data_IF_764966985115
#
_entry.id   IF_764966985115
#
_cell.length_a   1.000
_cell.length_b   1.000
_cell.length_c   1.000
_cell.angle_alpha   90.00
_cell.angle_beta   90.00
_cell.angle_gamma   90.00
#
_symmetry.space_group_name_H-M   'P 1'
#
loop_
_entity.id
_entity.type
_entity.pdbx_description
1 polymer ?
#
# COMPACT_ATOMS: atom_id res chain seq x y z
N UNK A 1 7.39 -18.91 -4.18
CA UNK A 1 5.69 -19.28 -4.26
C UNK A 1 4.82 -18.50 -3.94
N UNK A 2 4.98 -18.16 -2.12
CA UNK A 2 3.80 -17.34 -1.38
C UNK A 2 4.20 -15.86 -2.13
N UNK A 3 4.70 -15.24 -2.60
CA UNK A 3 5.04 -14.10 -2.99
C UNK A 3 4.34 -13.22 -4.38
N UNK A 4 3.96 -14.38 -4.95
CA UNK A 4 3.00 -14.15 -6.46
C UNK A 4 1.63 -14.29 -6.06
N UNK A 5 1.02 -12.76 -6.98
CA UNK A 5 -0.41 -13.00 -6.91
C UNK A 5 -1.22 -14.00 -7.60
N UNK A 6 -2.55 -14.77 -6.78
CA UNK A 6 -3.51 -15.49 -8.48
C UNK A 6 -3.14 -15.81 -9.52
N UNK A 7 -3.29 -14.22 -9.98
CA UNK A 7 -2.88 -13.74 -11.26
C UNK A 7 -1.74 -14.68 -12.22
N UNK A 8 -0.93 -14.10 -11.48
CA UNK A 8 0.40 -14.68 -11.95
C UNK A 8 1.04 -16.54 -11.21
N UNK A 9 0.01 -17.04 -11.29
CA UNK A 9 -0.10 -18.14 -10.87
C UNK A 9 -0.67 -19.14 -11.30
N UNK A 10 -1.89 -19.03 -12.56
CA UNK A 10 -2.35 -19.69 -13.33
C UNK A 10 -1.84 -20.19 -14.51
N UNK A 11 -0.81 -19.82 -14.37
CA UNK A 11 -0.02 -20.85 -15.70
C UNK A 11 1.06 -21.77 -14.92
N UNK A 12 1.08 -21.87 -13.72
CA UNK A 12 2.19 -22.91 -13.14
C UNK A 12 1.49 -23.41 -11.71
N UNK A 13 0.98 -24.87 -11.90
CA UNK A 13 0.79 -26.17 -11.08
C UNK A 13 -0.28 -25.17 -9.07
N UNK A 14 -1.79 -25.52 -9.86
CA UNK A 14 -2.87 -25.62 -8.69
C UNK A 14 -2.35 -26.76 -7.81
N UNK A 15 -1.60 -27.41 -8.13
CA UNK A 15 -1.85 -28.74 -6.84
C UNK A 15 -0.33 -28.74 -6.25
N UNK A 16 -0.16 -28.44 -6.54
CA UNK A 16 1.98 -28.46 -5.48
C UNK A 16 1.56 -27.48 -4.59
N UNK A 17 0.67 -26.24 -5.06
CA UNK A 17 0.43 -25.25 -3.99
C UNK A 17 -0.47 -25.46 -2.57
N UNK A 18 -1.52 -26.37 -3.49
CA UNK A 18 -2.66 -27.14 -2.18
C UNK A 18 -1.97 -28.03 -1.23
N UNK A 19 -0.87 -28.17 -1.55
CA UNK A 19 -0.45 -30.01 -1.12
C UNK A 19 0.68 -29.18 0.26
N UNK A 20 1.60 -27.66 -0.61
CA UNK A 20 2.30 -26.54 0.49
C UNK A 20 1.45 -26.05 1.31
N UNK A 21 -0.11 -25.39 0.80
CA UNK A 21 -0.34 -24.83 2.05
C UNK A 21 -1.01 -25.57 3.25
N UNK A 22 -1.57 -26.69 2.79
CA UNK A 22 -1.73 -27.79 3.75
C UNK A 22 -0.68 -27.87 4.84
N UNK A 23 0.80 -28.13 4.29
CA UNK A 23 2.17 -27.92 5.54
C UNK A 23 2.51 -26.74 5.64
N UNK A 24 2.00 -25.83 5.34
CA UNK A 24 2.22 -24.48 5.91
C UNK A 24 1.70 -23.18 6.30
N UNK A 25 0.16 -24.11 7.11
CA UNK A 25 -0.81 -23.40 7.08
C UNK A 25 -0.39 -21.76 7.78
N UNK A 26 0.29 -21.62 8.29
CA UNK A 26 0.67 -19.84 8.42
C UNK A 26 0.40 -19.21 7.22
N UNK A 27 1.74 -19.47 6.55
CA UNK A 27 2.27 -18.84 5.57
C UNK A 27 0.70 -18.84 4.34
N UNK A 28 0.11 -19.82 4.43
CA UNK A 28 -1.28 -19.88 3.40
C UNK A 28 -2.32 -18.86 4.06
N UNK A 29 -2.90 -18.76 5.31
CA UNK A 29 -3.63 -17.96 6.02
C UNK A 29 -3.32 -16.33 5.54
N UNK A 30 -2.29 -15.94 6.01
CA UNK A 30 -1.29 -14.87 5.74
C UNK A 30 -1.72 -14.58 4.26
N UNK A 31 -1.35 -15.22 3.22
CA UNK A 31 -1.85 -15.20 1.91
C UNK A 31 -2.95 -15.29 1.94
N UNK A 32 -4.08 -16.03 2.21
CA UNK A 32 -5.35 -15.90 1.64
C UNK A 32 -5.67 -14.67 2.21
N UNK A 33 -5.63 -13.78 3.77
CA UNK A 33 -6.14 -12.64 4.06
C UNK A 33 -5.72 -11.70 3.42
N UNK A 34 -4.39 -11.57 2.32
CA UNK A 34 -3.43 -10.15 1.16
C UNK A 34 -4.55 -10.64 0.15
N UNK A 35 -4.61 -12.15 -0.17
CA UNK A 35 -5.37 -12.01 -1.68
C UNK A 35 -6.80 -11.72 -1.31
N UNK A 36 -7.41 -12.09 -0.63
CA UNK A 36 -9.09 -11.79 -0.04
C UNK A 36 -9.02 -10.15 -0.21
N UNK A 37 -7.98 -9.16 0.69
CA UNK A 37 -8.36 -7.64 0.53
C UNK A 37 -7.84 -7.25 -0.75
N UNK A 38 -7.16 -7.97 -1.62
CA UNK A 38 -7.09 -7.52 -3.03
C UNK A 38 -8.23 -7.40 -3.74
N UNK A 39 -8.80 -8.62 -3.45
CA UNK A 39 -10.08 -8.81 -4.29
C UNK A 39 -11.34 -7.73 -3.41
N UNK A 40 -11.28 -7.59 -2.64
CA UNK A 40 -12.14 -6.24 -1.48
C UNK A 40 -12.06 -5.05 -2.22
N UNK A 41 -10.73 -4.75 -2.37
CA UNK A 41 -10.30 -3.89 -3.30
C UNK A 41 -11.07 -3.21 -4.71
N UNK A 42 -11.13 -4.12 -5.32
CA UNK A 42 -11.58 -3.94 -6.97
C UNK A 42 -13.12 -4.07 -6.75
N UNK A 43 -13.65 -3.53 -5.92
CA UNK A 43 -15.16 -3.42 -5.59
C UNK A 43 -15.93 -2.72 -5.08
N UNK A 44 -16.63 -2.02 -6.27
CA UNK A 44 -17.27 -0.35 -6.49
C UNK A 44 -18.18 0.00 -5.59
N UNK A 45 -18.96 -1.24 -5.26
CA UNK A 45 -20.31 -0.83 -4.33
C UNK A 45 -19.93 -0.84 -3.52
N UNK A 46 -19.95 0.29 -2.78
CA UNK A 46 -19.44 0.71 -0.88
C UNK A 46 -20.48 -0.39 0.02
N UNK A 47 -21.67 -0.31 -0.23
CA UNK A 47 -22.43 -1.17 0.87
C UNK A 47 -21.54 -2.52 1.00
N UNK A 48 -21.76 -3.32 -0.02
CA UNK A 48 -20.93 -4.54 -0.32
C UNK A 48 -19.55 -4.53 -0.13
N UNK A 49 -18.99 -3.82 -0.56
CA UNK A 49 -17.63 -3.41 -0.26
C UNK A 49 -17.25 -3.74 1.59
N UNK A 50 -17.90 -2.41 2.09
CA UNK A 50 -18.02 -2.56 3.74
C UNK A 50 -18.60 -3.87 4.09
N UNK A 51 -19.43 -4.52 3.80
CA UNK A 51 -19.75 -5.62 4.43
C UNK A 51 -18.57 -6.83 4.50
N UNK A 52 -18.11 -6.86 3.34
CA UNK A 52 -17.25 -7.45 3.02
C UNK A 52 -15.60 -7.56 4.08
N UNK A 53 -15.38 -6.46 3.87
CA UNK A 53 -14.22 -5.97 4.75
C UNK A 53 -14.14 -6.00 5.72
N UNK A 54 -15.59 -6.00 6.94
CA UNK A 54 -15.57 -6.07 8.33
C UNK A 54 -15.49 -7.70 8.47
N UNK A 55 -16.44 -8.37 7.44
CA UNK A 55 -16.12 -9.76 7.52
C UNK A 55 -14.83 -10.31 7.57
N UNK A 56 -13.63 -9.61 6.40
CA UNK A 56 -12.67 -9.96 6.77
C UNK A 56 -11.26 -9.93 8.09
N UNK A 57 -11.94 -8.41 8.22
CA UNK A 57 -10.99 -8.11 9.18
C UNK A 57 -11.77 -8.73 10.49
N UNK A 58 -12.66 -9.43 10.47
CA UNK A 58 -13.09 -10.25 11.69
C UNK A 58 -12.57 -11.87 11.87
N UNK A 59 -12.36 -12.32 10.66
CA UNK A 59 -11.23 -13.29 10.44
C UNK A 59 -9.56 -13.01 10.41
N UNK A 60 -9.29 -12.00 10.08
CA UNK A 60 -8.29 -11.71 10.05
C UNK A 60 -7.62 -11.22 11.71
N UNK A 61 -8.73 -10.67 12.54
CA UNK A 61 -8.62 -10.58 14.24
C UNK A 61 -8.38 -11.76 14.97
N UNK A 62 -9.04 -13.20 14.34
CA UNK A 62 -8.94 -14.40 14.69
C UNK A 62 -8.23 -15.29 14.21
N UNK A 63 -6.89 -14.96 13.39
CA UNK A 63 -5.76 -15.61 12.44
C UNK A 63 -4.85 -15.78 13.29
N UNK A 64 -4.79 -15.66 14.63
CA UNK A 64 -3.89 -16.29 15.37
C UNK A 64 -2.22 -16.00 14.24
N UNK A 65 -1.93 -14.89 13.74
CA UNK A 65 -0.86 -14.37 13.25
C UNK A 65 -0.88 -12.90 13.75
N UNK A 66 0.20 -12.71 14.33
CA UNK A 66 0.18 -11.25 15.21
C UNK A 66 0.95 -10.30 13.93
N UNK A 67 1.60 -10.32 13.29
CA UNK A 67 1.52 -9.54 11.81
C UNK A 67 0.15 -9.09 11.07
N UNK A 68 -0.28 -10.31 11.02
CA UNK A 68 -1.50 -9.94 9.87
C UNK A 68 -2.84 -9.35 11.20
N UNK A 69 -3.04 -9.30 12.33
CA UNK A 69 -3.88 -8.79 13.46
C UNK A 69 -3.35 -7.27 13.46
N UNK A 70 -2.16 -7.35 13.34
CA UNK A 70 -1.28 -5.71 13.63
C UNK A 70 -1.96 -4.94 11.86
N UNK A 71 -1.79 -5.12 11.36
CA UNK A 71 -1.92 -4.86 9.56
C UNK A 71 -4.10 -4.83 9.80
N UNK A 72 -4.66 -5.75 9.79
CA UNK A 72 -6.18 -5.30 10.12
C UNK A 72 -6.19 -4.80 10.70
N UNK A 73 -5.94 -4.13 12.27
CA UNK A 73 -5.94 -3.22 13.29
C UNK A 73 -5.77 -1.93 12.87
N UNK A 74 -4.59 -1.61 11.74
CA UNK A 74 -4.68 -0.52 10.73
C UNK A 74 -5.54 -0.53 9.50
N UNK A 75 -5.74 -1.56 8.88
CA UNK A 75 -6.79 -1.42 8.19
C UNK A 75 -8.49 -0.74 8.51
N UNK A 76 -8.59 -1.38 9.76
CA UNK A 76 -10.03 -1.41 10.37
C UNK A 76 -9.75 0.44 11.03
N UNK A 77 -9.16 0.62 11.19
CA UNK A 77 -8.81 2.26 12.05
C UNK A 77 -8.80 3.29 10.72
N UNK A 78 -8.82 3.03 9.36
CA UNK A 78 -8.69 3.76 8.14
C UNK A 78 -9.81 3.34 6.99
N UNK A 79 -10.40 2.12 7.85
CA UNK A 79 -11.43 1.44 6.66
C UNK A 79 -12.32 2.65 6.09
N UNK A 80 -12.73 4.02 6.74
CA UNK A 80 -13.69 4.76 5.74
C UNK A 80 -12.79 5.30 4.65
N UNK A 81 -11.56 5.64 4.79
CA UNK A 81 -10.63 6.25 3.76
C UNK A 81 -10.28 5.28 2.40
N UNK A 82 -10.04 3.94 3.33
CA UNK A 82 -9.77 2.55 1.87
C UNK A 82 -11.41 2.59 0.86
N UNK A 83 -12.67 2.31 1.63
CA UNK A 83 -13.68 2.59 0.73
C UNK A 83 -14.25 3.80 -0.13
N UNK A 84 -13.40 5.15 0.43
CA UNK A 84 -13.89 6.35 -0.04
C UNK A 84 -12.66 6.11 -1.13
N UNK A 85 -11.44 5.52 -1.26
CA UNK A 85 -10.36 5.27 -2.14
C UNK A 85 -10.88 4.67 -3.90
N UNK A 86 -12.00 3.29 -2.96
CA UNK A 86 -11.80 2.35 -3.70
C UNK A 86 -13.03 2.75 -5.12
N UNK A 87 -14.10 3.65 -4.15
CA UNK A 87 -15.44 3.93 -4.85
C UNK A 87 -14.79 5.08 -5.86
N UNK A 88 -13.86 6.14 -5.54
CA UNK A 88 -13.68 7.40 -6.04
C UNK A 88 -12.21 6.72 -6.94
N UNK A 89 -12.49 5.20 -7.50
CA UNK A 89 -10.99 5.13 -8.12
C UNK A 89 -9.95 6.04 -7.60
N UNK A 90 -9.50 6.47 -6.84
CA UNK A 90 -8.51 7.26 -6.26
C UNK A 90 -7.29 6.46 -6.69
N UNK A 91 -6.07 7.21 -7.91
CA UNK A 91 -4.78 6.67 -7.76
C UNK A 91 -3.80 7.50 -6.74
N UNK A 92 -2.70 6.50 -6.35
CA UNK A 92 -1.53 7.25 -5.78
C UNK A 92 -0.41 7.84 -6.28
N UNK A 93 -0.72 7.43 -7.70
CA UNK A 93 0.05 7.98 -8.56
C UNK A 93 0.71 9.49 -8.84
N UNK A 94 0.23 10.39 -8.18
CA UNK A 94 0.66 11.77 -7.83
C UNK A 94 1.26 11.63 -6.82
N UNK A 95 1.21 10.98 -5.68
CA UNK A 95 2.07 10.78 -4.46
C UNK A 95 3.25 10.76 -4.85
N UNK A 96 2.95 9.18 -5.37
CA UNK A 96 4.12 8.26 -5.84
C UNK A 96 5.26 8.75 -6.50
N UNK A 97 4.54 10.47 -7.32
CA UNK A 97 5.61 10.82 -8.60
C UNK A 97 6.67 11.79 -7.78
N UNK A 98 5.62 12.59 -6.71
CA UNK A 98 6.71 13.64 -5.76
C UNK A 98 6.76 12.67 -5.01
N UNK A 99 6.87 12.04 -4.57
CA UNK A 99 7.26 11.15 -3.61
C UNK A 99 9.14 10.65 -4.21
N UNK A 100 8.88 9.99 -5.62
CA UNK A 100 10.25 9.67 -6.27
C UNK A 100 10.82 10.79 -6.79
N UNK A 101 10.04 12.38 -6.96
CA UNK A 101 11.21 13.14 -7.23
C UNK A 101 12.30 13.33 -5.80
N UNK A 102 11.66 13.40 -4.36
CA UNK A 102 12.32 13.17 -3.69
C UNK A 102 13.13 12.40 -3.14
N UNK A 103 13.05 11.55 -3.11
CA UNK A 103 13.94 10.62 -3.11
C UNK A 103 15.10 10.72 -4.47
N UNK A 104 15.26 10.98 -5.66
CA UNK A 104 15.98 11.49 -6.31
C UNK A 104 16.59 12.69 -5.87
N UNK A 105 16.04 13.45 -5.49
CA UNK A 105 16.83 14.65 -4.33
C UNK A 105 17.57 14.53 -3.32
N UNK A 106 17.21 13.92 -2.55
CA UNK A 106 18.12 13.12 -1.89
C UNK A 106 19.26 12.32 -1.77
N UNK A 107 19.34 11.11 -3.07
CA UNK A 107 20.22 10.52 -3.89
C UNK A 107 21.41 11.46 -4.64
N UNK A 108 20.79 12.47 -4.84
CA UNK A 108 21.98 13.48 -6.05
C UNK A 108 22.43 14.16 -5.13
N UNK A 109 21.66 14.73 -3.39
CA UNK A 109 22.35 15.46 -2.97
C UNK A 109 23.68 14.56 -1.79
N UNK A 110 23.74 13.29 -2.41
CA UNK A 110 24.59 12.23 -1.37
C UNK A 110 23.53 12.53 0.56
N UNK A 111 22.42 12.53 0.13
CA UNK A 111 21.75 13.08 1.56
C UNK A 111 22.14 13.98 1.82
N UNK A 112 21.20 15.26 3.03
CA UNK A 112 21.46 16.71 3.34
C UNK A 112 21.48 16.92 5.02
N UNK A 113 22.54 17.09 5.45
CA UNK A 113 23.15 16.69 6.93
C UNK A 113 22.23 18.21 7.39
N UNK A 114 21.26 18.99 6.96
CA UNK A 114 20.19 19.63 7.43
C UNK A 114 18.71 19.36 6.94
N UNK A 115 17.77 19.10 7.68
CA UNK A 115 16.82 19.17 7.52
C UNK A 115 15.83 20.52 6.84
N UNK A 116 15.98 21.68 7.58
CA UNK A 116 15.80 22.75 6.72
C UNK A 116 16.17 23.25 5.27
N UNK A 117 17.81 22.50 4.62
CA UNK A 117 17.68 22.49 3.75
C UNK A 117 17.14 21.46 2.56
N UNK A 118 16.58 20.85 3.25
CA UNK A 118 15.92 19.51 2.85
C UNK A 118 14.92 19.88 2.38
N UNK A 119 14.23 20.71 2.96
CA UNK A 119 12.75 21.38 3.13
C UNK A 119 12.88 22.38 1.76
N UNK A 120 13.72 22.95 1.86
CA UNK A 120 13.90 24.28 0.74
C UNK A 120 14.13 23.81 -0.43
N UNK A 121 14.93 22.24 -0.69
CA UNK A 121 15.57 22.21 -1.85
C UNK A 121 13.81 21.39 -2.65
N UNK A 122 13.50 20.33 -1.81
CA UNK A 122 11.57 19.79 -1.99
C UNK A 122 10.58 20.99 -2.52
N UNK A 123 10.81 22.07 -1.61
CA UNK A 123 9.51 23.63 -1.89
C UNK A 123 9.89 23.88 -2.97
N UNK A 124 11.87 24.14 -3.53
CA UNK A 124 11.84 24.31 -4.89
C UNK A 124 11.50 23.69 -5.96
N UNK A 125 12.02 22.29 -5.76
CA UNK A 125 11.70 21.05 -6.89
C UNK A 125 10.22 20.77 -7.08
N UNK A 126 9.14 20.75 -6.02
CA UNK A 126 7.93 20.59 -6.04
C UNK A 126 7.20 21.18 -5.91
N UNK A 127 6.98 22.15 -5.27
CA UNK A 127 6.66 23.61 -4.58
C UNK A 127 6.03 24.52 -5.77
N UNK A 128 7.49 24.43 -6.76
CA UNK A 128 7.59 26.00 -7.70
C UNK A 128 7.91 27.49 -6.83
N UNK A 129 8.79 27.21 -6.19
CA UNK A 129 9.55 28.23 -4.91
C UNK A 129 10.32 28.39 -6.01
N UNK A 130 9.97 30.16 -6.02
CA UNK A 130 11.39 30.66 -6.79
C UNK A 130 12.67 31.16 -6.06
N UNK A 131 13.51 30.37 -6.25
CA UNK A 131 15.14 30.96 -5.37
C UNK A 131 15.73 32.16 -7.19
N UNK A 132 14.90 32.75 -7.73
CA UNK A 132 15.77 33.47 -8.34
C UNK A 132 15.98 34.83 -7.53
N UNK A 133 17.65 35.09 -7.34
CA UNK A 133 17.88 36.20 -6.50
C UNK A 133 17.17 37.66 -6.94
N UNK A 134 16.66 37.86 -5.97
CA UNK A 134 16.22 39.75 -6.15
C UNK A 134 17.46 40.76 -6.96
N UNK A 135 17.79 40.66 -8.02
CA UNK A 135 18.90 41.17 -8.19
C UNK A 135 18.02 42.36 -8.91
N UNK A 136 18.15 42.82 -7.95
CA UNK A 136 18.05 44.69 -8.42
C UNK A 136 17.35 45.10 -10.19
N UNK A 137 16.47 45.91 -9.53
CA UNK A 137 15.74 46.78 -10.40
C UNK A 137 15.66 48.16 -9.53
#
# INVERSE_FOLDING_TARGET
>A
MWLRSKESRAEQSTKDFAALSRMNLKTARAWWIKESAGELWTLTDRKDSEAAWRRLLGWTARCRLRPMIEVGRTIRRYLWGILNATVKRATNAKVESVNAIIQKLKVRACGFRNRARFKMAILFHCGKLSLLPEVLL
#
